data_IF_181966104979
#
_entry.id   IF_181966104979
#
_cell.length_a   1.000
_cell.length_b   1.000
_cell.length_c   1.000
_cell.angle_alpha   90.00
_cell.angle_beta   90.00
_cell.angle_gamma   90.00
#
_symmetry.space_group_name_H-M   'P 1'
#
loop_
_entity.id
_entity.type
_entity.pdbx_description
1 polymer ?
#
# COMPACT_ATOMS: atom_id res chain seq x y z
N UNK A 1 -22.63 -5.14 6.25
CA UNK A 1 -21.46 -4.43 6.81
C UNK A 1 -20.57 -5.37 6.79
N UNK A 2 -20.29 -6.77 7.07
CA UNK A 2 -19.16 -7.74 6.83
C UNK A 2 -18.83 -7.73 5.23
N UNK A 3 -19.10 -6.89 4.04
CA UNK A 3 -18.85 -7.12 2.67
C UNK A 3 -17.51 -6.12 2.52
N UNK A 4 -17.49 -4.94 3.25
CA UNK A 4 -16.91 -4.08 2.67
C UNK A 4 -15.36 -3.88 3.26
N UNK A 5 -14.96 -4.68 4.45
CA UNK A 5 -14.25 -5.15 4.84
C UNK A 5 -13.97 -6.08 4.17
N UNK A 6 -14.20 -7.14 3.99
CA UNK A 6 -13.77 -8.39 3.03
C UNK A 6 -13.47 -8.24 1.81
N UNK A 7 -13.93 -7.34 1.06
CA UNK A 7 -13.84 -7.00 -0.30
C UNK A 7 -12.41 -6.02 -0.43
N UNK A 8 -12.16 -4.78 0.94
CA UNK A 8 -10.80 -4.25 0.37
C UNK A 8 -9.73 -5.36 1.18
N UNK A 9 -10.02 -5.93 1.81
CA UNK A 9 -8.67 -7.45 2.41
C UNK A 9 -8.78 -8.17 1.22
N UNK A 10 -9.71 -8.82 0.27
CA UNK A 10 -9.34 -9.18 -1.34
C UNK A 10 -8.79 -8.76 -2.18
N UNK A 11 -9.16 -7.02 -2.31
CA UNK A 11 -8.20 -6.35 -3.16
C UNK A 11 -7.10 -6.50 -2.88
N UNK A 12 -6.32 -6.27 -1.37
CA UNK A 12 -5.19 -6.13 -0.69
C UNK A 12 -4.26 -7.84 -1.65
N UNK A 13 -5.24 -8.37 -0.77
CA UNK A 13 -4.58 -10.26 -1.57
C UNK A 13 -4.34 -10.38 -2.88
N UNK A 14 -5.67 -9.40 -3.58
CA UNK A 14 -5.32 -9.47 -5.27
C UNK A 14 -4.05 -9.16 -5.86
N UNK A 15 -4.07 -7.64 -5.48
CA UNK A 15 -2.60 -6.86 -5.52
C UNK A 15 -1.22 -7.29 -4.82
N UNK A 16 -1.12 -8.26 -4.02
CA UNK A 16 -0.12 -8.57 -3.41
C UNK A 16 0.30 -9.88 -4.03
N UNK A 17 -0.41 -10.44 -4.27
CA UNK A 17 -0.63 -12.28 -5.39
C UNK A 17 -0.01 -11.46 -6.58
N UNK A 18 -0.50 -10.58 -7.03
CA UNK A 18 -0.05 -9.94 -8.99
C UNK A 18 0.97 -9.35 -8.77
N UNK A 19 1.64 -8.53 -7.86
CA UNK A 19 2.87 -7.86 -7.41
C UNK A 19 3.91 -9.22 -7.39
N UNK A 20 3.43 -10.22 -6.42
CA UNK A 20 4.62 -11.21 -6.42
C UNK A 20 4.53 -12.10 -7.95
N UNK A 21 3.43 -12.30 -8.76
CA UNK A 21 3.94 -13.17 -9.60
C UNK A 21 4.68 -12.57 -10.42
N UNK A 22 4.04 -10.96 -10.56
CA UNK A 22 4.79 -10.04 -11.71
C UNK A 22 6.37 -10.14 -11.02
N UNK A 23 6.94 -10.16 -9.73
CA UNK A 23 8.23 -10.09 -9.78
C UNK A 23 9.16 -11.54 -10.07
N UNK A 24 8.76 -12.85 -10.08
CA UNK A 24 8.80 -13.64 -10.51
C UNK A 24 8.69 -13.76 -12.32
N UNK A 25 7.74 -13.12 -12.97
CA UNK A 25 7.97 -13.12 -14.09
C UNK A 25 9.34 -12.27 -14.55
N UNK A 26 9.62 -10.95 -14.18
CA UNK A 26 10.67 -10.05 -14.00
C UNK A 26 12.54 -10.86 -13.77
N UNK A 27 11.84 -11.65 -12.72
CA UNK A 27 13.57 -12.47 -12.57
C UNK A 27 13.57 -13.89 -13.49
N UNK A 28 12.85 -14.20 -13.93
CA UNK A 28 12.97 -15.18 -15.24
C UNK A 28 13.00 -14.27 -16.63
N UNK A 29 12.96 -13.39 -16.82
CA UNK A 29 13.50 -12.20 -17.46
C UNK A 29 14.95 -11.64 -17.82
N UNK A 30 15.56 -11.65 -16.65
CA UNK A 30 16.67 -11.52 -16.03
C UNK A 30 16.42 -9.56 -15.75
N UNK A 31 15.52 -9.31 -15.80
CA UNK A 31 14.78 -7.94 -15.23
C UNK A 31 15.03 -7.45 -13.90
N UNK A 32 16.30 -7.77 -13.03
CA UNK A 32 16.06 -7.43 -11.62
C UNK A 32 15.58 -6.33 -10.98
N UNK A 33 16.38 -5.79 -11.68
CA UNK A 33 15.69 -3.60 -11.13
C UNK A 33 14.08 -3.98 -10.96
N UNK A 34 13.60 -4.14 -11.65
CA UNK A 34 12.48 -4.00 -12.05
C UNK A 34 11.95 -5.03 -10.67
N UNK A 35 12.14 -6.12 -11.09
CA UNK A 35 11.42 -7.39 -9.97
C UNK A 35 12.06 -6.17 -8.40
N UNK A 36 13.05 -5.75 -7.78
CA UNK A 36 13.05 -5.17 -6.95
C UNK A 36 11.82 -3.86 -6.57
N UNK A 37 11.19 -3.64 -7.91
CA UNK A 37 10.46 -2.43 -7.53
C UNK A 37 9.28 -2.96 -7.28
N UNK A 38 8.51 -3.80 -7.75
CA UNK A 38 7.70 -4.85 -7.77
C UNK A 38 7.42 -5.47 -6.55
N UNK A 39 8.61 -5.92 -5.76
CA UNK A 39 8.99 -5.82 -4.26
C UNK A 39 8.42 -4.80 -3.63
N UNK A 40 8.90 -3.67 -3.67
CA UNK A 40 8.66 -3.03 -2.66
C UNK A 40 7.19 -2.01 -3.03
N UNK A 41 6.09 -2.57 -4.19
CA UNK A 41 5.07 -2.42 -4.61
C UNK A 41 4.17 -3.54 -3.14
N UNK A 42 4.97 -4.81 -3.51
CA UNK A 42 3.83 -6.05 -2.39
C UNK A 42 4.34 -5.36 -0.90
N UNK A 43 5.66 -5.05 -0.52
CA UNK A 43 5.48 -4.64 0.99
C UNK A 43 4.68 -3.79 1.20
N UNK A 44 4.47 -2.68 0.57
CA UNK A 44 3.53 -1.78 1.04
C UNK A 44 2.07 -2.33 0.87
N UNK A 45 1.62 -3.13 0.27
CA UNK A 45 0.44 -3.36 0.59
C UNK A 45 0.27 -4.36 1.64
N UNK A 46 1.65 -5.23 2.07
CA UNK A 46 0.85 -6.29 3.39
C UNK A 46 1.70 -5.17 4.51
N UNK A 47 2.03 -4.09 4.41
CA UNK A 47 2.27 -3.28 5.12
C UNK A 47 0.63 -2.34 5.68
N UNK A 48 0.00 -2.54 5.06
CA UNK A 48 -1.41 -1.54 4.86
C UNK A 48 -2.62 -2.68 5.09
N UNK A 49 -2.45 -3.49 4.40
CA UNK A 49 -2.82 -5.34 5.03
C UNK A 49 -3.10 -6.03 6.41
N UNK A 50 -1.77 -5.74 7.04
CA UNK A 50 -1.50 -5.86 8.08
C UNK A 50 -2.47 -4.53 9.62
N UNK A 51 -2.42 -3.51 9.06
CA UNK A 51 -2.86 -1.94 9.54
C UNK A 51 -4.01 -2.24 9.67
N UNK A 52 -5.13 -2.44 8.96
CA UNK A 52 -6.38 -2.90 8.28
C UNK A 52 -6.89 -3.78 9.12
N UNK A 53 -6.21 -5.07 9.14
CA UNK A 53 -6.38 -6.04 9.78
C UNK A 53 -6.48 -6.08 11.29
N UNK A 54 -5.53 -5.17 11.80
CA UNK A 54 -5.37 -4.69 13.16
C UNK A 54 -6.72 -4.02 13.77
N UNK A 55 -6.98 -2.71 13.02
CA UNK A 55 -7.92 -2.06 13.03
C UNK A 55 -9.41 -2.85 13.14
N UNK A 56 -9.54 -3.50 11.92
CA UNK A 56 -10.99 -4.89 11.90
C UNK A 56 -11.02 -5.79 12.94
N UNK A 57 -9.64 -6.00 13.64
CA UNK A 57 -9.61 -6.60 14.74
C UNK A 57 -10.66 -6.05 16.15
N UNK A 58 -10.28 -4.45 16.20
CA UNK A 58 -10.58 -4.16 17.16
C UNK A 58 -12.51 -4.57 17.60
N UNK A 59 -12.94 -4.94 18.75
CA UNK A 59 -14.35 -5.05 18.96
C UNK A 59 -15.10 -3.82 19.23
N UNK A 60 -16.33 -3.68 18.64
CA UNK A 60 -17.03 -2.53 18.49
C UNK A 60 -17.02 -1.54 17.86
N UNK A 61 -15.89 -1.50 16.67
CA UNK A 61 -15.77 -0.35 15.71
C UNK A 61 -17.03 -0.49 14.41
N UNK A 62 -17.56 0.78 14.94
CA UNK A 62 -18.53 0.68 13.20
C UNK A 62 -17.64 0.88 11.98
N UNK A 63 -18.23 1.15 11.00
CA UNK A 63 -17.49 1.32 9.83
C UNK A 63 -17.06 2.62 9.39
N UNK A 64 -17.52 3.81 9.82
CA UNK A 64 -17.11 4.86 9.86
C UNK A 64 -15.69 5.14 11.05
N UNK A 65 -15.72 4.66 11.39
CA UNK A 65 -14.21 4.41 12.58
C UNK A 65 -13.41 4.11 11.93
N UNK A 66 -14.00 2.61 11.30
CA UNK A 66 -12.82 2.02 10.52
C UNK A 66 -12.25 3.24 9.54
N UNK A 67 -12.88 3.13 9.23
CA UNK A 67 -12.71 4.52 7.94
C UNK A 67 -11.69 5.66 8.39
N UNK A 68 -12.39 6.13 9.44
CA UNK A 68 -11.48 7.23 9.84
C UNK A 68 -10.13 7.13 10.72
N UNK A 69 -9.94 5.84 11.11
CA UNK A 69 -9.10 5.59 11.77
C UNK A 69 -7.80 4.67 10.39
N UNK A 70 -8.57 3.66 9.26
CA UNK A 70 -7.63 3.56 8.49
C UNK A 70 -6.78 5.26 7.60
N UNK A 71 -8.10 5.75 7.50
CA UNK A 71 -7.14 7.13 6.68
C UNK A 71 -6.29 8.18 7.42
N UNK A 72 -6.93 7.72 8.87
CA UNK A 72 -5.30 8.39 10.03
C UNK A 72 -3.85 7.75 9.72
N UNK A 73 -3.74 6.36 9.28
CA UNK A 73 -2.91 5.45 9.06
C UNK A 73 -2.30 5.57 7.66
N UNK A 74 -3.41 6.06 6.73
CA UNK A 74 -2.54 6.38 5.43
C UNK A 74 -1.69 7.39 5.37
N UNK A 75 -1.89 9.05 6.60
CA UNK A 75 -1.27 10.07 6.34
C UNK A 75 0.24 9.60 7.35
N UNK A 76 -0.10 9.04 8.22
CA UNK A 76 1.17 9.36 9.63
C UNK A 76 2.14 7.81 9.09
N UNK A 77 1.41 6.93 8.14
CA UNK A 77 2.52 5.76 7.91
C UNK A 77 3.45 6.27 6.69
N UNK A 78 3.20 6.78 6.00
CA UNK A 78 4.41 7.38 5.02
C UNK A 78 4.63 8.60 5.13
N UNK A 79 4.79 9.11 6.34
CA UNK A 79 5.63 10.60 6.67
C UNK A 79 6.92 10.22 6.48
N UNK A 80 7.90 9.65 7.13
CA UNK A 80 9.20 9.15 6.75
C UNK A 80 9.36 8.87 5.61
N UNK A 81 8.83 8.46 4.69
CA UNK A 81 8.56 8.32 3.00
C UNK A 81 8.67 9.20 2.15
N UNK A 82 7.87 10.38 3.32
CA UNK A 82 7.95 11.99 2.70
C UNK A 82 9.38 12.50 2.50
N UNK A 83 10.05 12.47 4.23
CA UNK A 83 11.09 12.91 4.54
C UNK A 83 12.07 12.54 3.62
N UNK A 84 12.07 11.25 3.78
CA UNK A 84 13.10 10.07 2.59
C UNK A 84 13.09 10.67 1.16
N UNK A 85 11.78 10.92 0.39
CA UNK A 85 12.36 11.67 -0.89
C UNK A 85 12.95 12.70 -1.15
N UNK A 86 12.31 13.72 -0.07
CA UNK A 86 12.73 15.33 0.17
C UNK A 86 14.46 14.88 -0.18
N UNK A 87 14.81 13.92 1.15
CA UNK A 87 16.27 14.16 1.13
C UNK A 87 17.31 13.12 0.12
N UNK A 88 16.47 12.42 -0.95
CA UNK A 88 16.40 12.00 -1.89
C UNK A 88 16.98 13.17 -3.21
N UNK A 89 16.08 13.99 -3.13
CA UNK A 89 16.17 15.16 -3.85
C UNK A 89 17.02 15.83 -3.49
N UNK A 90 17.59 16.22 -2.29
CA UNK A 90 18.23 17.23 -2.38
C UNK A 90 19.94 16.46 -2.65
N UNK A 91 19.85 15.39 -2.58
CA UNK A 91 21.83 14.99 -2.33
C UNK A 91 21.13 14.38 -4.08
N UNK A 92 20.37 14.18 -4.76
CA UNK A 92 20.31 13.52 -6.09
C UNK A 92 20.62 12.00 -6.55
N UNK A 93 19.88 11.29 -5.43
CA UNK A 93 20.21 10.01 -4.94
C UNK A 93 18.55 9.50 -5.66
N UNK A 94 18.78 8.84 -6.92
CA UNK A 94 17.82 9.03 -7.88
C UNK A 94 17.10 7.27 -7.77
N UNK A 95 18.14 6.93 -6.90
CA UNK A 95 17.56 5.03 -6.63
C UNK A 95 16.59 5.44 -5.09
N UNK A 96 16.98 5.97 -4.12
CA UNK A 96 16.02 6.45 -2.94
C UNK A 96 14.89 7.27 -3.72
N UNK A 97 15.09 8.15 -4.50
CA UNK A 97 13.90 9.21 -4.87
C UNK A 97 12.59 7.59 -5.53
N UNK A 98 13.29 7.01 -6.53
CA UNK A 98 12.27 6.23 -7.18
C UNK A 98 11.61 5.22 -6.41
N UNK A 99 12.19 4.80 -5.72
CA UNK A 99 11.74 3.95 -4.55
C UNK A 99 10.69 4.51 -3.45
N UNK A 100 11.07 5.57 -3.47
CA UNK A 100 9.69 6.62 -2.29
C UNK A 100 8.73 7.17 -3.01
N UNK A 101 9.21 7.10 -4.44
CA UNK A 101 7.87 7.52 -5.50
C UNK A 101 6.67 6.46 -5.60
N UNK A 102 7.96 4.74 -5.88
CA UNK A 102 7.14 3.69 -6.09
C UNK A 102 6.04 3.60 -4.58
N UNK A 103 6.37 3.65 -3.55
CA UNK A 103 6.17 3.81 -2.30
C UNK A 103 4.32 4.46 -2.36
N UNK A 104 4.97 5.71 -2.58
CA UNK A 104 3.84 6.91 -2.57
C UNK A 104 2.78 6.62 -3.51
N UNK A 105 3.08 5.95 -4.38
CA UNK A 105 2.26 5.94 -5.94
C UNK A 105 1.23 4.42 -5.32
N UNK A 106 1.74 3.75 -4.86
CA UNK A 106 1.41 2.25 -4.29
C UNK A 106 0.42 3.00 -3.16
N UNK A 107 0.63 4.04 -2.04
CA UNK A 107 -0.08 3.94 -1.07
C UNK A 107 -1.68 4.52 -1.84
N UNK A 108 -1.44 5.50 -3.09
CA UNK A 108 -2.48 6.08 -3.47
C UNK A 108 -3.59 5.23 -4.12
N UNK A 109 -3.13 4.07 -4.42
CA UNK A 109 -3.86 3.26 -5.68
C UNK A 109 -5.00 2.70 -4.25
N UNK A 110 -3.68 1.77 -3.05
CA UNK A 110 -4.81 1.65 -1.93
C UNK A 110 -5.62 2.80 -1.30
N UNK A 111 -5.38 3.43 -1.03
CA UNK A 111 -6.19 4.84 -0.82
C UNK A 111 -7.74 5.06 -1.83
N UNK A 112 -7.61 5.29 -2.89
CA UNK A 112 -8.76 5.33 -3.62
C UNK A 112 -9.08 3.92 -4.19
N UNK A 113 -8.69 3.03 -4.23
CA UNK A 113 -9.57 1.28 -3.89
C UNK A 113 -10.65 1.40 -2.46
N UNK A 114 -9.43 2.00 -1.67
CA UNK A 114 -10.34 1.94 0.06
C UNK A 114 -11.50 3.09 0.30
N UNK A 115 -11.15 4.42 -0.31
CA UNK A 115 -12.24 5.43 -0.96
C UNK A 115 -13.49 5.25 -1.18
N UNK A 116 -13.16 4.42 -2.85
CA UNK A 116 -14.13 3.99 -3.77
C UNK A 116 -15.15 3.26 -3.18
N UNK A 117 -15.14 1.85 -2.33
CA UNK A 117 -15.22 1.04 -1.82
C UNK A 117 -16.17 1.41 -0.70
N UNK A 118 -15.56 2.82 -0.30
CA UNK A 118 -16.54 3.36 1.23
C UNK A 118 -17.46 4.11 0.79
N UNK A 119 -17.33 4.85 -0.47
CA UNK A 119 -18.31 5.90 -0.79
C UNK A 119 -18.95 4.95 -1.73
N UNK A 120 -18.70 4.09 -2.06
CA UNK A 120 -19.94 2.83 -3.06
C UNK A 120 -20.99 2.57 -2.03
N UNK A 121 -23.00 3.08 -2.27
CA UNK A 121 -23.57 3.04 -2.10
C UNK A 121 -23.97 1.34 -2.13
#
# INVERSE_FOLDING_TARGET
>A
MENKNTEFLKYLDISIKASQDMTQELIKDNRKDEADHEKVKTNVYQIFKTVFQVITKQKALELDDIKKLFLEKLETIPANWKTSLESGKEFQDYEKILIEEIKLQTLEEIRNTFLTLWESN
#
